data_IF_406081827198
#
_entry.id   IF_406081827198
#
_cell.length_a   1.000
_cell.length_b   1.000
_cell.length_c   1.000
_cell.angle_alpha   90.00
_cell.angle_beta   90.00
_cell.angle_gamma   90.00
#
_symmetry.space_group_name_H-M   'P 1'
#
loop_
_entity.id
_entity.type
_entity.pdbx_description
1 polymer ?
#
# COMPACT_ATOMS: atom_id res chain seq x y z
N UNK A 1 -63.66 -8.16 -65.68
CA UNK A 1 -63.49 -7.26 -64.57
C UNK A 1 -63.48 -8.45 -63.10
N UNK A 2 -62.82 -8.34 -62.47
CA UNK A 2 -63.18 -9.18 -60.87
C UNK A 2 -64.40 -9.33 -60.12
N UNK A 3 -64.90 -10.04 -59.78
CA UNK A 3 -64.78 -10.81 -58.73
C UNK A 3 -65.22 -12.30 -58.26
N UNK A 4 -64.71 -13.09 -57.16
CA UNK A 4 -65.31 -13.81 -56.41
C UNK A 4 -64.76 -13.55 -54.90
N UNK A 5 -65.14 -14.56 -53.87
CA UNK A 5 -66.38 -15.65 -54.01
C UNK A 5 -67.07 -15.94 -52.61
N UNK A 6 -68.25 -16.98 -52.56
CA UNK A 6 -68.90 -17.83 -51.68
C UNK A 6 -68.87 -17.33 -50.12
N UNK A 7 -69.21 -17.16 -49.14
CA UNK A 7 -70.03 -18.26 -48.23
C UNK A 7 -71.15 -18.66 -47.48
N UNK A 8 -71.99 -19.58 -47.51
CA UNK A 8 -72.64 -20.29 -46.78
C UNK A 8 -72.65 -21.48 -46.19
N UNK A 9 -72.30 -21.66 -45.55
CA UNK A 9 -72.34 -23.00 -44.75
C UNK A 9 -73.43 -24.34 -45.54
N UNK A 10 -72.95 -25.48 -44.80
CA UNK A 10 -73.60 -26.73 -44.64
C UNK A 10 -73.04 -27.45 -43.38
N UNK A 11 -74.64 -28.11 -42.56
CA UNK A 11 -74.06 -28.67 -41.49
C UNK A 11 -74.37 -30.29 -41.55
N UNK A 12 -73.74 -30.63 -40.62
CA UNK A 12 -73.87 -32.41 -40.84
C UNK A 12 -73.93 -32.57 -38.97
N UNK A 13 -74.48 -33.34 -38.56
CA UNK A 13 -75.10 -33.81 -37.28
C UNK A 13 -74.46 -35.23 -36.90
N UNK A 14 -73.83 -35.21 -35.57
CA UNK A 14 -74.41 -36.65 -35.00
C UNK A 14 -73.21 -36.59 -33.66
N UNK A 15 -73.99 -37.13 -32.57
CA UNK A 15 -73.09 -37.97 -31.78
C UNK A 15 -73.42 -39.67 -31.81
N UNK A 16 -72.92 -40.49 -30.62
CA UNK A 16 -72.52 -39.89 -29.59
C UNK A 16 -71.98 -40.76 -28.54
N UNK A 17 -71.11 -40.52 -27.00
CA UNK A 17 -70.59 -41.63 -26.08
C UNK A 17 -69.98 -42.71 -25.97
N UNK A 18 -68.40 -42.04 -25.59
CA UNK A 18 -67.97 -42.99 -24.27
C UNK A 18 -66.44 -42.59 -24.27
N UNK A 19 -66.20 -42.54 -22.95
CA UNK A 19 -65.04 -42.45 -22.41
C UNK A 19 -64.25 -42.00 -21.45
N UNK A 20 -64.32 -41.96 -20.02
CA UNK A 20 -63.55 -41.57 -18.67
C UNK A 20 -62.77 -40.18 -18.68
N UNK A 21 -63.30 -39.91 -17.19
CA UNK A 21 -62.26 -38.91 -16.62
C UNK A 21 -62.54 -37.58 -16.05
N UNK A 22 -62.95 -37.36 -14.61
CA UNK A 22 -63.31 -36.41 -14.07
C UNK A 22 -62.59 -36.12 -12.95
N UNK A 23 -60.63 -35.86 -13.22
CA UNK A 23 -59.77 -35.45 -12.31
C UNK A 23 -58.82 -33.88 -12.48
N UNK A 24 -59.97 -33.13 -12.98
CA UNK A 24 -59.33 -31.70 -12.75
C UNK A 24 -59.12 -30.58 -11.65
N UNK A 25 -59.04 -31.92 -10.53
CA UNK A 25 -58.62 -31.13 -8.96
C UNK A 25 -57.12 -31.49 -9.00
N UNK A 26 -56.24 -31.51 -9.81
CA UNK A 26 -54.93 -31.88 -9.74
C UNK A 26 -54.07 -30.29 -8.94
N UNK A 27 -53.77 -30.79 -7.33
CA UNK A 27 -53.41 -30.10 -6.75
C UNK A 27 -53.17 -28.48 -6.76
N UNK A 28 -53.36 -27.47 -5.81
CA UNK A 28 -53.23 -26.49 -5.53
C UNK A 28 -51.10 -26.79 -4.77
N UNK A 29 -50.30 -26.95 -5.85
CA UNK A 29 -48.98 -27.05 -5.71
C UNK A 29 -48.52 -25.99 -5.05
N UNK A 30 -48.20 -25.65 -3.30
CA UNK A 30 -47.87 -24.36 -2.51
C UNK A 30 -46.73 -23.99 -3.72
N UNK A 31 -46.61 -23.05 -4.09
CA UNK A 31 -45.49 -22.28 -4.39
C UNK A 31 -44.43 -22.64 -3.70
N UNK A 32 -43.25 -23.48 -3.78
CA UNK A 32 -42.00 -23.38 -2.44
C UNK A 32 -41.33 -21.94 -2.10
N UNK A 33 -41.64 -21.28 -1.31
CA UNK A 33 -41.17 -19.89 -0.74
C UNK A 33 -39.83 -20.31 -0.35
N UNK A 34 -39.35 -21.38 -0.76
CA UNK A 34 -37.75 -21.51 -0.08
C UNK A 34 -36.74 -20.77 -0.68
N UNK A 35 -36.54 -19.61 -1.79
CA UNK A 35 -35.49 -18.70 -2.30
C UNK A 35 -36.03 -17.39 -1.12
N UNK A 36 -37.39 -17.20 -0.25
CA UNK A 36 -37.78 -16.15 0.48
C UNK A 36 -37.50 -16.78 1.63
N UNK A 37 -37.24 -18.14 2.06
CA UNK A 37 -36.79 -18.58 3.45
C UNK A 37 -35.01 -18.63 3.26
N UNK A 38 -34.84 -18.39 2.34
CA UNK A 38 -33.22 -18.60 2.65
C UNK A 38 -32.78 -16.90 2.21
N UNK A 39 -33.17 -16.35 1.76
CA UNK A 39 -33.21 -14.72 1.86
C UNK A 39 -32.92 -14.32 3.14
N UNK A 40 -34.86 -14.57 3.97
CA UNK A 40 -34.77 -14.31 5.73
C UNK A 40 -33.95 -14.88 6.56
N UNK A 41 -33.55 -16.16 6.38
CA UNK A 41 -32.48 -17.00 6.91
C UNK A 41 -31.59 -16.92 7.34
N UNK A 42 -30.98 -15.99 5.58
CA UNK A 42 -29.40 -15.31 5.83
C UNK A 42 -29.25 -13.63 6.15
N UNK A 43 -30.18 -13.09 6.18
CA UNK A 43 -30.59 -11.94 7.08
C UNK A 43 -30.51 -12.01 8.44
N UNK A 44 -31.19 -12.96 8.97
CA UNK A 44 -31.17 -13.33 10.37
C UNK A 44 -29.78 -13.73 10.92
N UNK A 45 -29.08 -14.15 9.97
CA UNK A 45 -27.22 -14.99 10.08
C UNK A 45 -26.61 -13.77 10.27
N UNK A 46 -27.25 -12.51 8.90
CA UNK A 46 -26.40 -11.26 9.29
C UNK A 46 -26.19 -10.89 10.46
N UNK A 47 -27.60 -10.42 10.64
CA UNK A 47 -27.62 -9.76 11.64
C UNK A 47 -27.17 -9.88 12.84
N UNK A 48 -27.47 -11.83 13.58
CA UNK A 48 -27.04 -12.31 14.50
C UNK A 48 -25.45 -12.29 14.60
N UNK A 49 -24.67 -12.51 13.51
CA UNK A 49 -23.44 -12.17 13.66
C UNK A 49 -23.02 -11.55 14.22
N UNK A 50 -23.44 -9.65 13.62
CA UNK A 50 -23.09 -8.23 13.96
C UNK A 50 -23.43 -8.10 15.15
N UNK A 51 -24.37 -8.43 15.80
CA UNK A 51 -24.63 -8.93 17.43
C UNK A 51 -23.54 -9.41 18.60
N UNK A 52 -23.07 -10.43 17.62
CA UNK A 52 -22.32 -11.08 18.48
C UNK A 52 -21.06 -10.21 18.63
N UNK A 53 -20.64 -9.85 17.34
CA UNK A 53 -19.34 -9.19 17.09
C UNK A 53 -19.35 -8.03 17.55
N UNK A 54 -20.38 -6.98 17.72
CA UNK A 54 -20.62 -5.81 18.19
C UNK A 54 -20.96 -6.12 20.24
N UNK A 55 -20.98 -7.49 20.42
CA UNK A 55 -20.94 -7.49 21.75
C UNK A 55 -19.32 -8.35 22.35
N UNK A 56 -18.60 -8.55 21.42
CA UNK A 56 -17.28 -9.44 21.79
C UNK A 56 -16.26 -8.09 22.22
N UNK A 57 -17.00 -7.04 22.07
CA UNK A 57 -15.75 -5.77 22.29
C UNK A 57 -14.46 -6.02 21.65
N UNK A 58 -14.49 -5.30 20.44
CA UNK A 58 -13.25 -5.01 19.36
C UNK A 58 -12.88 -3.87 20.25
N UNK A 59 -11.48 -4.59 21.24
CA UNK A 59 -10.74 -3.49 22.22
C UNK A 59 -10.01 -3.02 21.05
N UNK A 60 -10.10 -1.72 20.63
CA UNK A 60 -9.51 -0.93 19.57
C UNK A 60 -8.52 -1.15 19.74
N UNK A 61 -8.19 -1.54 18.04
CA UNK A 61 -7.17 -2.15 17.41
C UNK A 61 -5.80 -0.85 17.93
N UNK A 62 -4.83 -1.35 19.04
CA UNK A 62 -4.21 -0.13 19.96
C UNK A 62 -3.46 0.44 19.33
N UNK A 63 -3.81 1.86 19.00
CA UNK A 63 -3.33 2.96 18.84
C UNK A 63 -1.69 2.69 19.41
N UNK A 64 -0.83 2.55 18.41
CA UNK A 64 0.42 2.33 18.99
C UNK A 64 1.26 3.39 20.17
N UNK A 65 1.25 2.78 21.22
CA UNK A 65 1.35 3.65 22.66
C UNK A 65 2.38 4.59 22.57
N UNK A 66 1.80 6.21 22.03
CA UNK A 66 2.67 6.98 21.32
C UNK A 66 3.51 7.03 22.57
N UNK A 67 4.76 7.09 21.19
CA UNK A 67 6.31 6.52 21.09
C UNK A 67 6.83 7.91 22.14
N UNK A 68 6.86 7.71 23.51
CA UNK A 68 7.34 9.04 24.43
C UNK A 68 8.27 9.42 23.82
N UNK A 69 8.46 10.62 23.20
CA UNK A 69 10.19 11.42 22.83
C UNK A 69 11.10 10.79 23.43
N UNK A 70 12.33 10.58 23.18
CA UNK A 70 12.95 9.73 24.13
C UNK A 70 13.85 11.63 24.50
N UNK A 71 14.20 11.68 25.72
CA UNK A 71 14.44 12.74 26.03
C UNK A 71 15.92 12.85 25.56
N UNK A 72 15.96 14.07 24.54
CA UNK A 72 17.37 14.41 24.16
C UNK A 72 18.16 14.70 25.29
N UNK A 73 19.41 14.07 24.68
CA UNK A 73 20.78 13.98 25.78
C UNK A 73 21.44 15.56 26.18
N UNK A 74 21.18 15.89 27.09
CA UNK A 74 21.42 17.06 27.25
C UNK A 74 22.89 17.36 27.22
N UNK A 75 23.54 18.65 26.15
CA UNK A 75 25.13 18.23 26.23
C UNK A 75 25.60 18.59 27.69
N UNK A 76 26.69 18.01 28.10
CA UNK A 76 27.77 18.23 29.23
C UNK A 76 28.19 19.81 28.81
N UNK A 77 28.05 20.68 30.31
CA UNK A 77 29.01 21.69 29.97
C UNK A 77 30.36 21.56 29.54
N UNK A 78 30.64 22.14 28.81
CA UNK A 78 32.56 22.21 28.39
C UNK A 78 33.41 22.70 29.49
N UNK A 79 34.20 21.42 29.68
CA UNK A 79 35.19 21.20 30.32
C UNK A 79 35.92 22.55 30.48
N UNK A 80 36.01 23.38 31.83
CA UNK A 80 37.37 24.53 31.44
C UNK A 80 38.81 24.12 30.38
N UNK A 81 39.04 24.79 29.55
CA UNK A 81 39.98 24.67 29.17
C UNK A 81 41.50 25.01 29.98
N UNK A 82 42.41 24.34 30.31
CA UNK A 82 43.49 24.48 31.17
C UNK A 82 44.23 26.03 30.75
N UNK A 83 44.06 27.00 31.44
CA UNK A 83 45.08 28.18 31.06
C UNK A 83 46.93 27.79 30.88
N UNK A 84 46.72 28.42 29.42
CA UNK A 84 48.39 28.08 28.81
C UNK A 84 49.19 28.94 30.21
N UNK A 85 50.65 27.91 30.65
CA UNK A 85 51.55 28.40 31.40
C UNK A 85 52.09 29.78 30.52
N UNK A 86 52.99 31.17 31.51
CA UNK A 86 53.30 32.13 31.41
C UNK A 86 54.22 31.81 30.12
N UNK A 87 54.08 32.79 29.23
CA UNK A 87 54.86 32.77 27.80
C UNK A 87 56.06 33.30 28.59
N UNK A 88 57.48 32.76 28.68
CA UNK A 88 58.75 33.34 28.54
C UNK A 88 59.01 34.41 28.13
N UNK A 89 59.73 35.48 28.55
CA UNK A 89 59.68 36.86 27.71
C UNK A 89 61.11 36.49 26.80
N UNK A 90 61.06 36.82 26.02
CA UNK A 90 62.09 36.59 24.58
C UNK A 90 63.52 37.41 25.08
N UNK A 91 64.43 36.68 24.98
CA UNK A 91 65.64 37.26 25.43
C UNK A 91 66.10 38.02 23.82
N UNK A 92 66.26 39.29 23.77
CA UNK A 92 66.52 40.41 22.48
C UNK A 92 68.34 39.32 22.31
N UNK A 93 68.14 39.24 21.12
CA UNK A 93 69.90 38.32 20.46
C UNK A 93 69.38 37.84 19.36
N UNK A 94 68.57 37.90 18.27
CA UNK A 94 68.88 37.52 16.60
C UNK A 94 68.42 38.35 15.91
N UNK A 95 69.02 38.67 14.56
CA UNK A 95 68.59 39.27 13.42
C UNK A 95 67.34 38.57 13.02
N UNK A 96 66.00 39.06 12.51
CA UNK A 96 64.80 38.59 12.63
C UNK A 96 65.27 38.12 10.67
N UNK A 97 65.07 37.12 10.52
CA UNK A 97 65.29 36.52 9.27
C UNK A 97 63.63 36.48 9.00
N UNK A 98 63.39 37.39 7.85
CA UNK A 98 62.00 37.54 7.05
C UNK A 98 61.38 36.42 6.12
N UNK A 99 60.49 35.78 7.42
CA UNK A 99 59.94 35.07 6.66
C UNK A 99 59.01 35.21 5.20
N UNK A 100 59.36 34.44 3.94
CA UNK A 100 58.73 34.67 3.01
C UNK A 100 57.54 34.45 3.16
N UNK A 101 56.34 35.15 2.53
CA UNK A 101 55.36 34.81 2.60
C UNK A 101 54.66 33.69 1.78
N UNK A 102 54.07 32.68 2.71
CA UNK A 102 53.71 31.62 2.31
C UNK A 102 52.11 31.60 1.68
N UNK A 103 51.96 31.67 0.22
CA UNK A 103 51.38 31.20 -1.34
C UNK A 103 50.54 30.56 -1.09
N UNK A 104 48.85 30.42 -0.43
CA UNK A 104 48.50 29.58 -0.09
C UNK A 104 48.18 28.92 -1.82
N UNK A 105 48.89 27.23 -1.37
CA UNK A 105 48.78 26.04 -2.77
C UNK A 105 47.38 26.41 -2.69
N UNK A 106 46.59 26.40 -4.06
CA UNK A 106 45.79 26.13 -4.72
C UNK A 106 45.41 24.55 -4.68
N UNK A 107 43.93 24.39 -3.67
CA UNK A 107 43.59 22.97 -3.97
C UNK A 107 43.17 22.42 -4.98
N UNK A 108 43.02 21.35 -5.37
CA UNK A 108 43.28 21.19 -7.02
C UNK A 108 41.75 20.75 -7.05
N UNK A 109 41.26 21.35 -7.84
CA UNK A 109 39.48 21.37 -8.45
C UNK A 109 39.30 19.93 -8.63
N UNK A 110 38.62 19.10 -7.64
CA UNK A 110 37.75 17.86 -8.12
C UNK A 110 36.77 18.29 -9.13
N UNK A 111 37.36 17.44 -10.42
CA UNK A 111 36.63 17.54 -11.41
C UNK A 111 35.29 16.71 -11.28
N UNK A 112 34.25 17.11 -11.28
CA UNK A 112 32.90 16.28 -11.04
C UNK A 112 32.93 15.21 -12.26
N UNK A 113 32.43 14.04 -11.93
CA UNK A 113 32.61 12.74 -13.26
C UNK A 113 31.02 13.48 -14.06
N UNK A 114 31.29 13.27 -15.16
CA UNK A 114 30.30 13.33 -16.07
C UNK A 114 28.76 11.89 -15.51
N UNK A 115 27.87 12.56 -15.58
CA UNK A 115 26.42 12.03 -15.26
C UNK A 115 26.48 10.12 -15.97
N UNK A 116 26.20 9.24 -15.37
CA UNK A 116 26.21 7.86 -15.74
C UNK A 116 24.93 7.29 -16.42
N UNK A 117 25.53 6.59 -17.97
CA UNK A 117 24.62 6.80 -18.90
C UNK A 117 23.82 4.80 -18.83
N UNK A 118 24.33 4.43 -17.47
CA UNK A 118 23.50 2.78 -17.26
C UNK A 118 22.99 3.09 -15.71
N UNK A 119 22.11 2.13 -15.56
CA UNK A 119 21.67 1.73 -14.40
C UNK A 119 22.92 1.64 -12.92
N UNK A 120 22.69 1.70 -12.05
CA UNK A 120 23.61 1.09 -10.85
C UNK A 120 23.33 0.00 -10.85
N UNK A 121 24.28 -0.67 -10.77
CA UNK A 121 24.87 -1.97 -10.05
C UNK A 121 25.37 -2.56 -8.75
N UNK A 122 25.98 -1.94 -8.08
CA UNK A 122 26.16 -1.93 -6.42
C UNK A 122 26.77 -0.86 -5.90
N UNK A 123 26.37 -0.70 -4.58
CA UNK A 123 27.05 0.12 -3.55
C UNK A 123 27.83 -0.28 -3.23
N UNK A 124 28.74 1.16 -2.16
CA UNK A 124 30.14 0.40 -1.53
C UNK A 124 30.63 1.73 -1.00
N UNK A 125 30.48 1.26 0.16
CA UNK A 125 31.46 2.40 1.46
C UNK A 125 32.27 1.94 2.35
N UNK A 126 33.04 1.41 2.44
CA UNK A 126 34.43 1.23 2.80
C UNK A 126 34.42 0.95 4.28
N UNK A 127 34.15 2.82 4.82
CA UNK A 127 34.14 3.25 6.11
C UNK A 127 33.38 2.64 6.81
N UNK A 128 32.29 2.18 6.31
CA UNK A 128 30.91 1.50 7.39
C UNK A 128 30.83 -0.26 6.94
N UNK A 129 31.56 -0.58 6.01
CA UNK A 129 31.68 -2.36 5.31
C UNK A 129 30.38 -1.99 4.31
N UNK A 130 29.72 -1.29 4.34
CA UNK A 130 28.50 -1.02 3.25
C UNK A 130 29.42 -1.72 1.73
N UNK A 131 28.45 -3.14 1.39
CA UNK A 131 28.88 -3.72 0.28
C UNK A 131 27.68 -4.08 -0.51
N UNK A 132 27.01 -4.03 -1.34
CA UNK A 132 24.83 -4.26 -1.65
C UNK A 132 25.65 -4.35 -2.88
N UNK A 133 24.73 -5.29 -3.65
CA UNK A 133 24.15 -5.01 -4.98
C UNK A 133 22.81 -3.89 -4.98
N UNK A 134 23.01 -3.34 -6.14
CA UNK A 134 21.91 -2.50 -6.35
C UNK A 134 20.78 -2.90 -7.48
N UNK A 135 19.37 -2.71 -7.18
CA UNK A 135 18.70 -3.71 -8.03
C UNK A 135 17.39 -2.38 -8.04
N UNK A 136 16.65 -2.33 -9.88
CA UNK A 136 15.69 -1.76 -9.45
C UNK A 136 13.93 -2.19 -8.65
N UNK A 137 13.85 -1.23 -7.69
CA UNK A 137 12.15 -0.99 -7.08
C UNK A 137 11.30 0.02 -7.82
N UNK A 138 10.08 -0.98 -7.76
CA UNK A 138 9.04 0.03 -8.21
C UNK A 138 7.73 0.44 -7.21
N UNK A 139 6.76 1.06 -7.56
CA UNK A 139 5.40 0.80 -6.73
C UNK A 139 4.17 -0.11 -7.13
N UNK A 140 3.77 -0.41 -5.67
CA UNK A 140 2.68 -1.28 -6.30
C UNK A 140 1.39 -1.11 -5.90
N UNK A 141 0.45 -1.32 -6.99
CA UNK A 141 -1.45 -1.11 -6.55
C UNK A 141 -1.65 -2.01 -5.55
N UNK A 142 -1.80 -1.74 -4.35
CA UNK A 142 -2.88 -2.24 -3.27
C UNK A 142 -4.26 -2.47 -3.35
N UNK A 143 -5.16 -3.18 -2.20
CA UNK A 143 -6.01 -2.86 -1.85
C UNK A 143 -5.98 -3.03 -0.24
N UNK A 144 -6.53 -1.64 0.48
CA UNK A 144 -6.15 -1.61 2.23
C UNK A 144 -7.82 -1.40 2.33
N UNK A 145 -8.21 -1.75 2.85
CA UNK A 145 -9.79 -1.55 3.62
C UNK A 145 -11.04 -1.54 2.47
N UNK A 146 -10.27 -1.67 1.40
CA UNK A 146 -10.97 -1.67 0.03
C UNK A 146 -11.31 -0.09 -0.37
N UNK A 147 -10.33 0.69 -0.04
CA UNK A 147 -9.37 1.44 -0.84
C UNK A 147 -7.80 1.26 -1.52
N UNK A 148 -8.29 1.70 -2.90
CA UNK A 148 -6.92 1.25 -3.94
C UNK A 148 -6.01 1.98 -3.22
N UNK A 149 -4.68 2.10 -2.98
CA UNK A 149 -3.34 2.86 -2.42
C UNK A 149 -1.93 2.26 -3.39
N UNK A 150 -1.53 2.95 -3.74
CA UNK A 150 0.20 2.62 -3.83
C UNK A 150 1.15 2.51 -2.51
N UNK A 151 1.92 1.76 -2.47
CA UNK A 151 2.42 0.74 -1.51
C UNK A 151 4.49 0.72 -2.71
N UNK A 152 5.43 1.79 -2.08
CA UNK A 152 6.58 1.69 -2.24
C UNK A 152 6.78 -0.06 -2.12
N UNK A 153 7.53 -0.14 -3.08
CA UNK A 153 8.71 -1.62 -3.07
C UNK A 153 9.93 -1.26 -2.20
N UNK A 154 10.25 -2.61 -1.46
CA UNK A 154 11.44 -2.68 -0.59
C UNK A 154 12.54 -3.33 -1.79
N UNK A 155 13.84 -3.75 -1.53
CA UNK A 155 14.75 -4.29 -1.84
C UNK A 155 15.25 -5.56 -1.13
N UNK A 156 15.33 -7.20 -0.95
CA UNK A 156 15.94 -7.35 -0.26
C UNK A 156 17.48 -7.25 0.01
N UNK A 157 17.77 -7.04 1.14
CA UNK A 157 19.65 -7.33 1.30
C UNK A 157 20.04 -6.38 -0.07
N UNK A 158 19.48 -5.37 -0.22
CA UNK A 158 20.06 -4.79 -1.38
C UNK A 158 19.85 -3.00 -1.14
N UNK A 159 20.52 -2.54 -2.23
CA UNK A 159 20.05 -0.75 -2.38
C UNK A 159 18.96 -0.60 -3.41
N UNK A 160 18.00 -0.20 -3.35
CA UNK A 160 16.58 0.44 -4.21
C UNK A 160 17.62 1.23 -5.20
N UNK A 161 16.80 1.50 -6.58
CA UNK A 161 16.94 2.59 -7.24
C UNK A 161 15.73 2.48 -8.06
N UNK A 162 15.39 3.72 -8.48
CA UNK A 162 14.29 4.57 -9.70
C UNK A 162 14.42 4.50 -10.47
N UNK A 163 13.65 4.29 -11.67
CA UNK A 163 13.60 5.10 -13.13
C UNK A 163 12.74 6.13 -13.34
#
# INVERSE_FOLDING_TARGET
>A
MVEPEISEVHQVSAGPERGEGPAWKAGVLRRFHIPEALMVLGVVLIVAFAVLWARQGHEDAGLPAAVQPTPFPTAAPPTPTPTPPPTETPVPGAPATVALPTIPRSTPAVATPAPATSPPTRIVIPAINLDAPVVEVGWKVVERDGQTTTEWEVADYAAGFHI
#
